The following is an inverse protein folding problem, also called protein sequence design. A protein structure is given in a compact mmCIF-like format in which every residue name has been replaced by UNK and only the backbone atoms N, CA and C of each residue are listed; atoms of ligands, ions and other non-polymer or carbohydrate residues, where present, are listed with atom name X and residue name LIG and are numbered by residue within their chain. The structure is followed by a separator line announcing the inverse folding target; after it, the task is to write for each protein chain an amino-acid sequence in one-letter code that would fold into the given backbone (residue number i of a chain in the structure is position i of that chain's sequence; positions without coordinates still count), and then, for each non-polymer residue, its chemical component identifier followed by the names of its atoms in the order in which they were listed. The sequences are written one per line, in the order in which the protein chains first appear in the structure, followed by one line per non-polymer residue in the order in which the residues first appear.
data_IF_002490897304
#
_entry.id   IF_002490897304
#
_cell.length_a   1.000
_cell.length_b   1.000
_cell.length_c   1.000
_cell.angle_alpha   90.00
_cell.angle_beta   90.00
_cell.angle_gamma   90.00
#
_symmetry.space_group_name_H-M   'P 1'
#
loop_
_entity.id
_entity.type
_entity.pdbx_description
1 polymer ?
#
# COMPACT_ATOMS: atom_id res chain seq x y z
N UNK A 1 22.79 11.23 -5.42
CA UNK A 1 20.93 10.38 -4.98
C UNK A 1 21.49 9.63 -3.59
N UNK A 2 20.78 9.86 -2.69
CA UNK A 2 20.49 9.10 -1.55
C UNK A 2 19.38 7.73 -2.18
N UNK A 3 20.20 6.69 -1.63
CA UNK A 3 19.61 5.48 -2.36
C UNK A 3 18.68 4.99 -1.05
N UNK A 4 17.08 5.22 -1.08
CA UNK A 4 16.21 4.05 -0.72
C UNK A 4 16.50 2.88 -0.11
N UNK A 5 16.46 2.43 1.40
CA UNK A 5 16.73 1.30 1.88
C UNK A 5 15.71 1.20 2.29
N UNK A 6 15.38 -0.39 2.27
CA UNK A 6 13.80 -0.94 3.01
C UNK A 6 14.95 -1.11 4.82
N UNK A 7 14.25 -0.62 5.49
CA UNK A 7 14.41 -0.67 7.22
C UNK A 7 14.75 -2.23 7.44
N UNK A 8 15.85 -2.44 8.07
CA UNK A 8 16.01 -3.86 8.66
C UNK A 8 14.99 -4.44 9.09
N UNK A 9 14.34 -3.79 9.76
CA UNK A 9 12.73 -4.53 10.59
C UNK A 9 11.62 -5.22 9.85
N UNK A 10 11.72 -4.40 8.37
CA UNK A 10 10.80 -4.77 7.25
C UNK A 10 11.63 -6.24 6.51
N UNK A 11 13.21 -5.91 6.74
CA UNK A 11 13.83 -7.19 5.88
C UNK A 11 13.73 -8.02 6.83
N UNK A 12 13.53 -8.50 7.98
CA UNK A 12 13.26 -9.25 9.28
C UNK A 12 12.14 -9.68 9.37
N UNK A 13 11.07 -8.67 9.17
CA UNK A 13 9.39 -9.02 8.86
C UNK A 13 9.31 -10.30 7.84
N UNK A 14 9.80 -9.46 6.24
CA UNK A 14 9.68 -10.49 4.96
C UNK A 14 10.52 -11.30 5.25
N UNK A 15 11.80 -11.90 5.71
CA UNK A 15 12.55 -13.00 5.70
C UNK A 15 11.56 -14.39 4.85
N UNK A 16 12.47 -15.04 5.02
CA UNK A 16 11.52 -16.20 4.39
C UNK A 16 11.24 -17.16 5.60
N UNK A 17 11.22 -17.31 6.15
CA UNK A 17 11.13 -17.39 8.21
C UNK A 17 10.19 -16.78 8.52
N UNK A 18 8.83 -17.20 8.49
CA UNK A 18 7.23 -16.49 8.77
C UNK A 18 7.32 -16.75 10.54
N UNK A 19 8.42 -16.99 10.75
CA UNK A 19 8.01 -16.81 12.77
C UNK A 19 8.06 -15.10 13.26
N UNK A 20 9.05 -14.62 12.73
CA UNK A 20 8.86 -13.04 12.52
C UNK A 20 7.89 -12.13 12.26
N UNK A 21 7.36 -12.24 11.19
CA UNK A 21 6.01 -12.00 11.08
C UNK A 21 4.81 -12.57 11.49
N UNK A 22 4.65 -13.97 12.36
CA UNK A 22 4.01 -14.25 12.87
C UNK A 22 3.81 -13.80 14.50
N UNK A 23 5.22 -13.58 14.87
CA UNK A 23 5.16 -12.85 16.23
C UNK A 23 5.16 -11.89 16.45
N UNK A 24 4.97 -10.62 15.55
CA UNK A 24 4.98 -9.23 14.92
C UNK A 24 3.27 -9.26 15.18
N UNK A 25 2.44 -9.76 13.88
CA UNK A 25 1.59 -9.87 13.50
C UNK A 25 0.38 -10.02 14.72
N UNK A 26 0.84 -11.09 16.16
CA UNK A 26 0.19 -11.20 17.24
C UNK A 26 0.31 -10.41 18.55
N UNK A 27 1.60 -9.45 18.10
CA UNK A 27 1.50 -8.34 19.12
C UNK A 27 1.32 -6.76 18.62
N UNK A 28 0.80 -7.10 17.32
CA UNK A 28 0.35 -5.45 16.94
C UNK A 28 -1.06 -5.18 17.70
N UNK A 29 -1.89 -6.42 17.89
CA UNK A 29 -3.49 -5.23 18.60
C UNK A 29 -2.88 -4.79 19.96
N UNK A 30 -1.58 -5.21 20.57
CA UNK A 30 -1.81 -4.82 21.76
C UNK A 30 -1.06 -3.44 22.30
N UNK A 31 -0.35 -3.28 20.70
CA UNK A 31 -0.57 -1.54 21.14
C UNK A 31 -1.41 -0.88 21.20
N UNK A 32 -2.58 -1.04 20.63
CA UNK A 32 -3.82 -0.67 20.62
C UNK A 32 -4.74 -0.02 22.04
N UNK A 33 -3.47 -0.08 22.99
CA UNK A 33 -3.42 0.36 24.14
C UNK A 33 -4.51 -0.77 25.11
N UNK A 34 -4.41 -1.89 24.92
CA UNK A 34 -4.80 -3.08 26.07
C UNK A 34 -3.87 -2.78 27.23
N UNK A 35 -4.12 -3.18 28.57
CA UNK A 35 -4.01 -3.44 29.14
C UNK A 35 -2.50 -4.30 29.52
N UNK A 36 -1.28 -3.99 29.74
CA UNK A 36 -0.49 -5.02 29.64
C UNK A 36 -0.62 -6.42 30.56
N UNK A 37 -0.66 -7.24 30.10
CA UNK A 37 -1.22 -8.69 30.25
C UNK A 37 -0.22 -8.46 31.84
N UNK A 38 -0.50 -9.91 32.63
CA UNK A 38 -0.06 -9.69 34.17
C UNK A 38 1.06 -10.91 33.63
N UNK A 39 2.44 -9.85 34.12
CA UNK A 39 3.81 -11.07 33.62
C UNK A 39 4.57 -10.78 35.14
N UNK A 40 5.09 -12.01 35.21
CA UNK A 40 6.11 -12.17 35.84
C UNK A 40 7.02 -10.76 35.69
N UNK A 41 7.91 -10.17 36.87
CA UNK A 41 8.49 -9.19 36.60
C UNK A 41 10.03 -9.49 35.72
N UNK A 42 10.27 -10.43 35.47
CA UNK A 42 11.12 -10.72 34.50
C UNK A 42 11.06 -11.15 32.94
N UNK A 43 9.27 -11.60 33.23
CA UNK A 43 8.67 -11.42 31.77
C UNK A 43 8.71 -10.04 30.97
N UNK A 44 7.95 -9.48 32.35
CA UNK A 44 8.02 -8.15 31.42
C UNK A 44 8.95 -7.36 30.88
N UNK A 45 10.14 -7.82 31.10
CA UNK A 45 11.05 -7.41 30.11
C UNK A 45 11.37 -7.00 28.69
N UNK A 46 10.90 -8.60 28.33
CA UNK A 46 10.90 -9.42 27.40
C UNK A 46 10.03 -8.76 26.48
N UNK A 47 8.87 -9.20 26.86
CA UNK A 47 7.30 -8.71 26.78
C UNK A 47 7.56 -7.19 25.81
N UNK A 48 8.36 -6.16 26.87
CA UNK A 48 8.46 -4.91 26.26
C UNK A 48 8.92 -4.93 25.50
N UNK A 49 10.20 -5.62 24.94
CA UNK A 49 11.23 -5.25 24.07
C UNK A 49 10.79 -6.05 22.59
N UNK A 50 9.63 -7.32 22.63
CA UNK A 50 8.77 -7.37 21.90
C UNK A 50 7.95 -6.67 20.80
N UNK A 51 7.02 -5.97 22.22
CA UNK A 51 6.07 -4.74 21.66
C UNK A 51 7.01 -3.62 20.70
N UNK A 52 8.12 -3.41 21.12
CA UNK A 52 9.15 -2.17 20.72
C UNK A 52 8.88 -2.69 19.26
N UNK A 53 9.28 -3.88 19.45
CA UNK A 53 9.78 -4.43 17.79
C UNK A 53 8.94 -4.79 16.92
N UNK A 54 7.46 -4.93 17.23
CA UNK A 54 6.37 -5.07 16.63
C UNK A 54 5.91 -3.55 16.15
N UNK A 55 5.98 -2.42 17.00
CA UNK A 55 5.89 -1.32 17.20
C UNK A 55 6.67 -0.62 15.91
N UNK A 56 8.04 -1.09 15.98
CA UNK A 56 8.78 -0.59 14.99
C UNK A 56 8.50 -1.01 13.46
N UNK A 57 8.35 -2.34 13.41
CA UNK A 57 7.75 -3.11 12.16
C UNK A 57 6.61 -2.06 11.42
N UNK A 58 5.75 -2.02 12.60
CA UNK A 58 4.41 -1.76 12.00
C UNK A 58 4.64 -0.19 11.56
N UNK A 59 5.60 0.52 12.20
CA UNK A 59 5.77 2.12 12.02
C UNK A 59 6.95 2.17 10.30
N UNK A 60 7.79 1.53 10.22
CA UNK A 60 8.29 1.09 9.33
C UNK A 60 8.05 0.37 7.90
N UNK A 61 6.94 -0.63 8.52
CA UNK A 61 5.87 -0.82 7.27
C UNK A 61 4.67 0.25 7.14
N UNK A 62 4.41 1.18 7.42
CA UNK A 62 3.27 2.49 7.16
C UNK A 62 4.45 3.76 5.82
N UNK A 63 5.94 3.57 7.13
CA UNK A 63 6.70 4.57 5.85
C UNK A 63 6.35 4.12 4.77
N UNK A 64 7.18 2.41 4.42
CA UNK A 64 7.41 2.13 3.17
C UNK A 64 6.26 2.16 2.33
N UNK A 65 5.13 1.87 2.78
CA UNK A 65 4.06 2.14 2.00
C UNK A 65 3.42 3.37 1.09
N UNK A 66 3.96 4.38 2.16
CA UNK A 66 3.56 6.06 1.53
C UNK A 66 5.03 6.27 0.83
N UNK A 67 6.40 5.75 1.07
CA UNK A 67 6.92 5.87 -0.03
C UNK A 67 6.66 5.29 -1.01
N UNK A 68 6.38 4.62 -1.56
CA UNK A 68 5.47 3.50 -2.65
C UNK A 68 4.78 4.28 -3.24
N UNK A 69 3.90 4.88 -2.50
CA UNK A 69 2.69 5.53 -2.88
C UNK A 69 3.31 7.03 -3.40
N UNK A 70 4.45 7.81 -2.50
CA UNK A 70 4.99 8.69 -3.32
C UNK A 70 5.72 8.81 -4.89
N UNK A 71 6.34 7.09 -4.26
CA UNK A 71 7.19 6.92 -5.99
C UNK A 71 6.29 6.84 -6.89
N UNK A 72 5.00 6.30 -6.39
CA UNK A 72 4.06 5.73 -7.85
C UNK A 72 3.12 7.12 -8.17
N UNK A 73 1.94 6.87 -7.38
CA UNK A 73 0.62 7.59 -7.52
C UNK A 73 1.12 8.81 -7.57
N UNK A 74 1.85 9.13 -6.78
CA UNK A 74 2.41 10.39 -5.76
C UNK A 74 3.51 11.40 -6.76
N UNK A 75 4.17 10.02 -7.89
CA UNK A 75 5.60 10.81 -8.39
C UNK A 75 4.71 11.18 -9.55
N UNK A 76 4.06 10.50 -10.30
CA UNK A 76 3.48 10.48 -11.22
C UNK A 76 2.14 11.74 -11.02
N UNK A 77 1.85 11.86 -9.76
CA UNK A 77 1.11 12.48 -9.28
C UNK A 77 -0.56 13.18 -10.31
N UNK A 78 -1.16 12.60 -10.21
CA UNK A 78 -2.92 12.83 -10.07
C UNK A 78 -3.07 14.52 -10.20
N UNK A 79 -2.32 14.87 -9.50
CA UNK A 79 -2.90 16.70 -9.50
C UNK A 79 -1.87 17.22 -10.62
N UNK A 80 -0.41 16.86 -11.00
CA UNK A 80 -0.11 17.76 -12.38
C UNK A 80 -0.74 16.99 -13.37
N UNK A 81 -1.39 16.04 -13.52
CA UNK A 81 -1.81 15.29 -14.79
C UNK A 81 -3.69 15.77 -15.03
N UNK A 82 -4.41 16.03 -13.56
CA UNK A 82 -5.55 16.48 -13.87
C UNK A 82 -6.24 17.48 -12.25
N UNK A 83 -5.31 18.23 -11.98
CA UNK A 83 -5.38 19.49 -11.08
C UNK A 83 -5.15 18.86 -9.27
N UNK A 84 -4.59 19.78 -8.38
CA UNK A 84 -4.77 18.96 -7.05
C UNK A 84 -6.31 18.93 -6.41
N UNK A 85 -7.03 20.04 -7.01
CA UNK A 85 -8.90 19.90 -6.84
C UNK A 85 -9.55 18.40 -7.10
N UNK A 86 -9.02 17.61 -7.65
CA UNK A 86 -9.60 16.47 -8.24
C UNK A 86 -8.65 15.20 -7.29
N UNK A 87 -8.08 15.20 -6.45
CA UNK A 87 -7.86 14.61 -5.38
C UNK A 87 -8.38 14.65 -4.58
N UNK A 88 -8.62 13.57 -3.31
CA UNK A 88 -9.15 13.56 -2.10
C UNK A 88 -7.87 14.09 -1.06
N UNK A 89 -7.87 14.92 -0.09
CA UNK A 89 -7.01 14.72 0.71
C UNK A 89 -6.47 13.22 1.37
N UNK A 90 -5.74 12.87 2.13
CA UNK A 90 -5.58 11.45 2.54
C UNK A 90 -6.64 11.27 3.45
N UNK A 91 -7.46 10.15 2.33
CA UNK A 91 -9.10 9.97 3.51
C UNK A 91 -8.87 9.19 4.61
N UNK A 92 -9.62 9.46 5.66
CA UNK A 92 -9.90 9.18 6.85
C UNK A 92 -9.61 7.98 7.00
N UNK A 93 -10.16 6.90 5.35
CA UNK A 93 -9.50 5.92 5.38
C UNK A 93 -8.20 5.18 5.83
N UNK A 94 -7.08 6.13 5.56
CA UNK A 94 -5.40 5.90 5.02
C UNK A 94 -4.96 6.31 6.69
N UNK A 95 -5.75 5.81 7.33
CA UNK A 95 -4.56 6.28 9.16
C UNK A 95 -3.38 5.11 9.18
N UNK A 96 -3.24 5.91 10.31
CA UNK A 96 -1.91 4.78 10.64
C UNK A 96 -2.46 2.89 10.51
N UNK A 97 -3.35 2.73 11.52
CA UNK A 97 -3.89 1.58 11.70
C UNK A 97 -4.57 0.93 10.73
N UNK A 98 -5.28 1.59 9.84
CA UNK A 98 -5.99 1.14 8.93
C UNK A 98 -4.80 0.78 7.34
N UNK A 99 -3.68 1.20 7.32
CA UNK A 99 -2.46 0.77 6.89
C UNK A 99 -2.03 -0.35 6.95
N UNK A 100 -2.17 -0.03 7.98
CA UNK A 100 -1.56 -2.09 8.68
C UNK A 100 -2.58 -3.45 8.58
N UNK A 101 -3.57 -2.33 8.73
CA UNK A 101 -4.56 -3.84 9.04
C UNK A 101 -4.95 -4.19 7.25
N UNK A 102 -5.23 -2.63 6.34
CA UNK A 102 -5.11 -3.45 5.39
C UNK A 102 -3.91 -3.62 4.47
N UNK A 103 -3.23 -3.45 4.85
CA UNK A 103 -1.54 -2.93 3.89
C UNK A 103 -1.93 -2.71 2.74
N UNK A 104 -2.83 -1.54 2.66
CA UNK A 104 -2.49 -0.35 1.44
C UNK A 104 -2.32 0.94 1.90
N UNK A 105 -2.19 1.93 0.61
CA UNK A 105 -2.85 2.97 1.15
C UNK A 105 -3.27 3.05 -0.51
N UNK A 106 -4.91 4.17 -0.17
CA UNK A 106 -5.92 4.46 -1.26
C UNK A 106 -6.17 6.01 -1.07
N UNK A 107 -6.25 6.51 -2.24
CA UNK A 107 -6.65 7.54 -2.94
C UNK A 107 -7.48 7.81 -3.82
N UNK A 108 -8.88 8.13 -3.76
CA UNK A 108 -10.22 8.54 -4.59
C UNK A 108 -9.42 9.88 -5.24
N UNK A 109 -9.45 9.59 -6.58
CA UNK A 109 -10.04 10.58 -7.32
C UNK A 109 -10.77 10.95 -8.37
N UNK A 110 -11.40 12.19 -8.25
CA UNK A 110 -12.49 12.80 -8.97
C UNK A 110 -12.47 13.21 -9.90
N UNK A 111 -12.77 12.52 -11.53
CA UNK A 111 -12.95 12.89 -13.37
C UNK A 111 -12.77 14.39 -13.01
N UNK A 112 -12.82 15.33 -13.98
CA UNK A 112 -13.37 16.18 -14.37
C UNK A 112 -14.89 16.66 -14.80
N UNK A 113 -15.61 15.21 -14.69
CA UNK A 113 -17.14 15.28 -14.83
C UNK A 113 -18.16 14.76 -14.11
N UNK A 114 -18.89 14.71 -13.69
CA UNK A 114 -20.06 13.88 -12.54
C UNK A 114 -20.16 12.44 -12.94
N UNK A 115 -19.07 11.86 -13.52
CA UNK A 115 -18.77 10.41 -13.44
C UNK A 115 -18.07 10.03 -12.46
N UNK A 116 -17.94 9.10 -11.92
CA UNK A 116 -17.73 8.59 -10.29
C UNK A 116 -16.56 8.55 -9.80
N UNK A 117 -15.95 8.34 -8.60
CA UNK A 117 -14.52 8.24 -8.28
C UNK A 117 -13.84 6.76 -8.45
N UNK A 118 -12.52 7.02 -9.14
CA UNK A 118 -11.56 6.50 -9.25
C UNK A 118 -10.93 5.93 -7.87
N UNK A 119 -10.33 4.82 -7.27
CA UNK A 119 -9.63 4.49 -5.98
C UNK A 119 -8.34 3.81 -6.74
N UNK A 120 -6.87 4.70 -6.76
CA UNK A 120 -6.13 4.60 -6.86
C UNK A 120 -5.18 3.56 -5.43
N UNK A 121 -4.62 2.75 -5.59
CA UNK A 121 -4.33 2.32 -4.36
C UNK A 121 -3.32 1.51 -4.81
N UNK A 122 -2.10 1.71 -3.74
CA UNK A 122 -0.73 0.71 -3.46
C UNK A 122 -1.16 -0.12 -2.61
N UNK A 123 -1.07 -1.43 -2.98
CA UNK A 123 -1.00 -3.14 -1.79
C UNK A 123 0.11 -3.19 -1.73
N UNK A 124 0.94 -3.52 -0.34
CA UNK A 124 1.67 -4.51 0.02
C UNK A 124 1.66 -5.67 0.75
N UNK A 125 0.52 -6.83 -0.10
CA UNK A 125 0.54 -8.47 0.96
C UNK A 125 1.25 -8.61 1.21
N UNK A 126 0.98 -8.37 3.17
CA UNK A 126 2.17 -9.51 3.96
C UNK A 126 2.14 -11.01 3.85
N UNK A 127 0.85 -11.51 2.97
CA UNK A 127 0.60 -13.37 3.02
C UNK A 127 1.85 -13.73 1.37
N UNK A 128 1.01 -12.86 0.58
CA UNK A 128 1.50 -12.91 -0.63
C UNK A 128 2.99 -12.52 -1.08
N UNK A 129 3.58 -11.84 0.15
CA UNK A 129 4.72 -11.22 -0.19
C UNK A 129 4.87 -10.40 -1.86
N UNK A 130 3.73 -9.77 -2.10
CA UNK A 130 3.66 -8.96 -3.42
C UNK A 130 3.53 -7.36 -2.97
N UNK A 131 4.06 -6.34 -3.62
CA UNK A 131 3.46 -5.16 -3.93
C UNK A 131 2.71 -5.57 -5.38
N UNK A 132 1.27 -4.22 -5.70
CA UNK A 132 1.15 -4.14 -6.52
C UNK A 132 0.31 -2.90 -6.52
N UNK A 133 0.10 -2.41 -7.89
CA UNK A 133 -1.08 -0.82 -7.76
C UNK A 133 -2.19 -1.38 -8.08
N UNK A 134 -3.29 -1.05 -7.68
CA UNK A 134 -4.65 -1.32 -7.45
C UNK A 134 -5.94 0.16 -8.58
N UNK A 135 -6.48 -0.43 -9.11
CA UNK A 135 -7.65 0.49 -9.28
C UNK A 135 -9.01 0.27 -9.65
N UNK A 136 -9.85 0.85 -8.67
CA UNK A 136 -10.91 0.10 -8.34
C UNK A 136 -12.46 1.59 -8.52
N UNK A 137 -13.59 1.32 -8.67
CA UNK A 137 -14.92 2.42 -8.37
C UNK A 137 -15.43 1.92 -7.20
N UNK A 138 -15.80 3.02 -6.49
CA UNK A 138 -17.41 3.02 -5.78
C UNK A 138 -18.25 2.92 -6.29
N UNK A 139 -17.96 3.50 -7.32
CA UNK A 139 -19.34 3.84 -8.43
C UNK A 139 -19.67 2.89 -9.69
N UNK A 140 -21.17 2.64 -9.84
CA UNK A 140 -21.08 1.36 -10.60
C UNK A 140 -21.27 2.09 -11.90
N UNK A 141 -21.54 3.38 -12.22
CA UNK A 141 -20.95 4.39 -13.16
C UNK A 141 -19.78 4.69 -13.98
N UNK A 142 -18.67 4.31 -13.13
CA UNK A 142 -17.74 4.00 -13.61
C UNK A 142 -16.81 2.88 -13.28
N UNK A 143 -17.12 2.15 -15.00
CA UNK A 143 -16.51 0.84 -15.12
C UNK A 143 -15.08 0.22 -15.44
N UNK A 144 -14.45 0.60 -14.52
CA UNK A 144 -13.07 -0.01 -14.61
C UNK A 144 -12.17 -0.97 -15.61
N UNK A 145 -12.72 -1.52 -16.46
CA UNK A 145 -12.80 -2.58 -16.63
C UNK A 145 -12.58 -2.59 -18.23
N UNK A 146 -13.15 -1.28 -18.78
CA UNK A 146 -13.01 -0.83 -20.01
C UNK A 146 -11.90 -0.16 -20.26
N UNK A 147 -10.58 0.37 -19.14
CA UNK A 147 -9.46 0.71 -19.44
C UNK A 147 -8.56 -0.30 -19.30
N UNK A 148 -7.82 0.10 -20.81
CA UNK A 148 -6.36 -0.75 -21.52
C UNK A 148 -4.95 -0.46 -21.04
N UNK A 149 -4.75 -0.79 -20.13
CA UNK A 149 -3.23 -0.50 -20.14
C UNK A 149 -1.88 -1.34 -19.62
N UNK A 150 -1.52 -1.30 -20.29
CA UNK A 150 -0.16 -2.64 -20.30
C UNK A 150 0.35 -2.98 -18.45
N UNK A 151 0.46 -4.34 -19.03
CA UNK A 151 1.10 -5.00 -17.77
C UNK A 151 -0.38 -4.40 -16.40
N UNK A 152 -1.55 -4.38 -16.78
CA UNK A 152 -2.67 -4.12 -16.25
C UNK A 152 -3.39 -5.69 -16.46
N UNK A 153 -3.81 -6.08 -15.02
CA UNK A 153 -5.45 -6.98 -15.00
C UNK A 153 -6.67 -6.59 -15.05
N UNK A 154 -7.66 -7.12 -15.41
CA UNK A 154 -9.21 -7.67 -14.75
C UNK A 154 -8.74 -8.39 -13.51
N UNK A 155 -9.18 -8.16 -12.32
CA UNK A 155 -9.45 -9.19 -11.01
C UNK A 155 -11.23 -8.70 -10.95
N UNK A 156 -11.84 -9.89 -10.13
CA UNK A 156 -12.47 -9.75 -9.16
C UNK A 156 -12.65 -10.63 -8.13
N UNK A 157 -13.50 -9.24 -6.98
CA UNK A 157 -12.98 -9.23 -5.88
C UNK A 157 -14.56 -8.78 -5.14
N UNK A 158 -15.62 -10.06 -4.59
CA UNK A 158 -16.65 -9.77 -3.83
C UNK A 158 -17.73 -9.40 -5.01
N UNK A 159 -17.45 -9.29 -6.51
CA UNK A 159 -18.14 -9.33 -7.32
C UNK A 159 -17.88 -8.22 -7.92
N UNK A 160 -16.94 -7.24 -7.54
CA UNK A 160 -16.74 -5.99 -7.78
C UNK A 160 -15.22 -6.26 -9.16
N UNK A 161 -15.23 -5.38 -10.15
CA UNK A 161 -14.12 -5.62 -11.27
C UNK A 161 -13.23 -4.52 -10.43
N UNK A 162 -11.74 -5.10 -10.25
CA UNK A 162 -10.90 -3.75 -10.31
C UNK A 162 -9.71 -4.91 -11.49
N UNK A 163 -8.83 -3.59 -11.86
CA UNK A 163 -7.39 -3.55 -12.45
C UNK A 163 -6.53 -3.78 -11.23
N UNK A 164 -6.05 -5.08 -11.60
CA UNK A 164 -4.30 -4.85 -10.71
C UNK A 164 -2.65 -4.65 -11.90
N UNK A 165 -1.96 -3.84 -11.10
CA UNK A 165 -1.29 -3.97 -12.17
C UNK A 165 0.17 -5.32 -12.10
N UNK A 166 0.76 -5.78 -12.66
CA UNK A 166 1.76 -6.91 -13.06
C UNK A 166 2.38 -6.47 -11.46
N UNK A 167 2.47 -7.53 -10.08
CA UNK A 167 2.63 -8.02 -9.01
C UNK A 167 4.08 -8.09 -8.92
N UNK A 168 4.94 -7.34 -7.98
CA UNK A 168 6.43 -7.31 -7.99
C UNK A 168 6.59 -8.20 -6.49
N UNK A 169 7.77 -8.80 -6.64
CA UNK A 169 7.54 -9.55 -5.36
C UNK A 169 8.62 -8.09 -4.02
N UNK A 170 7.97 -8.72 -3.05
CA UNK A 170 9.13 -7.41 -1.56
C UNK A 170 10.19 -8.17 -1.87
N UNK A 171 10.49 -9.11 -1.82
CA UNK A 171 12.34 -9.52 -2.00
C UNK A 171 12.58 -8.63 -3.03
N UNK A 172 12.25 -8.37 -4.07
CA UNK A 172 12.89 -7.55 -5.10
C UNK A 172 12.99 -6.75 -4.43
N UNK A 173 11.58 -5.57 -4.30
CA UNK A 173 11.65 -4.25 -3.33
C UNK A 173 12.45 -4.65 -2.34
N UNK A 174 13.16 -4.87 -1.42
CA UNK A 174 14.10 -5.72 -0.59
C UNK A 174 15.75 -5.15 -1.13
N UNK A 175 15.68 -6.09 -2.48
CA UNK A 175 17.06 -6.10 -3.20
C UNK A 175 17.63 -4.67 -3.81
N UNK A 176 16.49 -4.50 -4.06
CA UNK A 176 16.79 -3.04 -5.36
C UNK A 176 15.52 -2.09 -5.51
N UNK A 177 15.30 -1.21 -3.79
CA UNK A 177 13.85 -0.66 -3.71
C UNK A 177 13.69 0.35 -5.18
N UNK A 178 14.27 1.10 -5.51
CA UNK A 178 15.05 2.16 -6.64
C UNK A 178 14.57 1.42 -7.88
N UNK A 179 14.53 0.69 -8.46
CA UNK A 179 14.64 -0.16 -9.64
C UNK A 179 13.32 -0.85 -9.58
N UNK A 180 12.39 -1.29 -8.39
CA UNK A 180 11.09 -1.81 -7.93
C UNK A 180 10.08 -0.52 -7.79
N UNK A 181 10.61 0.93 -7.42
CA UNK A 181 9.71 2.15 -7.42
C UNK A 181 9.48 2.56 -9.19
N UNK A 182 11.22 2.45 -9.87
CA UNK A 182 10.79 3.15 -11.09
C UNK A 182 9.40 1.74 -12.06
N UNK A 183 9.86 0.55 -11.88
CA UNK A 183 8.56 -0.15 -12.99
C UNK A 183 7.23 -0.19 -12.17
N UNK A 184 6.63 0.32 -10.61
CA UNK A 184 5.57 0.49 -10.38
C UNK A 184 5.12 1.85 -10.81
N UNK A 185 6.34 2.99 -10.65
CA UNK A 185 5.77 4.37 -11.54
C UNK A 185 5.65 4.15 -13.14
N UNK A 186 6.12 3.27 -13.74
CA UNK A 186 6.16 3.06 -15.22
C UNK A 186 4.36 2.22 -15.26
N UNK A 187 3.76 1.89 -14.21
CA UNK A 187 2.66 1.04 -14.12
C UNK A 187 1.31 1.98 -14.16
N UNK A 188 1.61 2.72 -13.38
CA UNK A 188 1.15 4.41 -12.75
C UNK A 188 0.88 5.08 -13.61
N UNK A 189 1.67 5.20 -14.24
CA UNK A 189 1.85 6.42 -15.42
C UNK A 189 0.81 5.88 -16.83
N UNK A 190 0.91 4.60 -16.96
CA UNK A 190 0.10 3.87 -17.62
C UNK A 190 -1.44 3.98 -17.31
N UNK A 191 -1.59 3.40 -16.86
CA UNK A 191 -2.88 3.91 -16.13
C UNK A 191 -3.65 5.13 -15.77
N UNK A 192 -2.65 6.11 -15.08
CA UNK A 192 -3.40 7.36 -15.40
C UNK A 192 -3.77 7.78 -16.98
N UNK A 193 -3.03 7.56 -18.15
CA UNK A 193 -2.92 7.88 -19.12
C UNK A 193 -4.07 7.23 -19.77
N UNK A 194 -4.64 6.04 -19.82
CA UNK A 194 -5.62 5.02 -19.64
C UNK A 194 -6.91 5.86 -19.35
N UNK A 195 -7.02 6.12 -17.99
CA UNK A 195 -8.03 6.59 -17.23
C UNK A 195 -8.36 8.50 -18.31
N UNK A 196 -7.01 9.16 -18.27
CA UNK A 196 -7.61 10.42 -19.61
C UNK A 196 -7.83 10.07 -20.94
N UNK A 197 -7.48 9.24 -21.44
CA UNK A 197 -8.24 9.15 -22.74
C UNK A 197 -9.72 8.41 -22.59
N UNK A 198 -10.00 8.00 -21.67
CA UNK A 198 -11.66 7.57 -21.39
C UNK A 198 -12.16 8.44 -21.11
N UNK A 199 -11.50 9.57 -20.40
CA UNK A 199 -12.61 10.88 -20.44
C UNK A 199 -12.49 12.31 -21.53
N UNK A 200 -11.97 11.61 -22.36
CA UNK A 200 -11.94 12.67 -23.47
C UNK A 200 -12.44 12.58 -24.82
#
# INVERSE_FOLDING_TARGET
MMTYTIPESLQAYFSDDRAVARAVDALVPDLAGKKCPEFEFDHIRNYNQALLMAAKVRADFIDVLFELWNGTFGAASAAALFGEENLDPVSSESTPYAIWENSQINRHYFGTQERGAACMTVTMDRWSRKVSLELWSDDDDFDVSSLSADDWDAKTWDGNVYLRSTEVAISDLIADPHSTIEKLRGHAEAIVQALKNNEA
#
